data_IF_926732511284
#
_entry.id   IF_926732511284
#
_cell.length_a   1.000
_cell.length_b   1.000
_cell.length_c   1.000
_cell.angle_alpha   90.00
_cell.angle_beta   90.00
_cell.angle_gamma   90.00
#
_symmetry.space_group_name_H-M   'P 1'
#
loop_
_entity.id
_entity.type
_entity.pdbx_description
1 polymer ?
#
# COMPACT_ATOMS: atom_id res chain seq x y z
N UNK A 1 -21.72 4.82 4.97
CA UNK A 1 -21.07 6.26 5.04
C UNK A 1 -19.84 6.25 4.61
N UNK A 2 -18.95 6.35 3.67
CA UNK A 2 -17.35 6.07 3.45
C UNK A 2 -15.97 6.75 4.24
N UNK A 3 -15.41 6.50 5.03
CA UNK A 3 -14.42 6.69 5.22
C UNK A 3 -13.44 7.83 4.45
N UNK A 4 -12.90 9.29 4.57
CA UNK A 4 -12.40 9.97 3.74
C UNK A 4 -11.06 10.27 5.06
N UNK A 5 -9.45 9.90 4.33
CA UNK A 5 -8.25 9.92 5.00
C UNK A 5 -7.72 10.47 4.43
N UNK A 6 -8.13 11.51 3.49
CA UNK A 6 -7.46 12.86 2.62
C UNK A 6 -6.86 13.81 3.12
N UNK A 7 -7.20 14.58 3.97
CA UNK A 7 -6.54 15.76 4.99
C UNK A 7 -6.78 15.16 6.21
N UNK A 8 -5.82 16.09 7.02
CA UNK A 8 -6.27 15.91 8.55
C UNK A 8 -7.71 16.14 8.69
N UNK A 9 -8.17 17.07 8.34
CA UNK A 9 -9.59 17.36 8.38
C UNK A 9 -10.95 16.80 8.17
N UNK A 10 -10.53 15.52 7.06
CA UNK A 10 -11.03 14.60 6.82
C UNK A 10 -11.26 13.60 7.37
N UNK A 11 -10.11 13.43 7.93
CA UNK A 11 -9.53 12.33 8.93
C UNK A 11 -10.65 12.55 10.17
N UNK A 12 -10.50 13.59 11.06
CA UNK A 12 -11.19 14.27 11.86
C UNK A 12 -12.39 14.10 11.72
N UNK A 13 -13.22 14.48 10.62
CA UNK A 13 -14.91 14.25 10.58
C UNK A 13 -15.02 13.06 10.41
N UNK A 14 -14.15 12.06 9.76
CA UNK A 14 -14.65 10.64 9.83
C UNK A 14 -14.89 9.79 11.14
N UNK A 15 -13.69 10.13 11.91
CA UNK A 15 -13.94 10.02 13.37
C UNK A 15 -15.07 10.39 14.07
N UNK A 16 -15.32 11.93 14.01
CA UNK A 16 -16.09 12.35 14.64
C UNK A 16 -17.44 11.13 14.54
N UNK A 17 -18.10 11.49 12.80
CA UNK A 17 -19.16 10.78 12.81
C UNK A 17 -19.13 9.40 12.57
N UNK A 18 -18.23 8.76 12.61
CA UNK A 18 -17.88 6.74 12.78
C UNK A 18 -18.21 6.39 14.41
N UNK A 19 -17.40 7.46 15.16
CA UNK A 19 -17.64 7.85 16.59
C UNK A 19 -18.97 8.23 17.38
N UNK A 20 -19.76 8.77 16.32
CA UNK A 20 -20.63 9.63 17.34
C UNK A 20 -20.09 10.66 18.16
N UNK A 21 -19.19 11.03 18.21
CA UNK A 21 -18.08 11.78 18.80
C UNK A 21 -18.00 13.59 18.12
N UNK A 22 -18.01 14.28 19.39
CA UNK A 22 -17.95 15.67 18.53
C UNK A 22 -16.62 15.85 18.36
N UNK A 23 -16.05 17.01 17.52
CA UNK A 23 -14.35 17.14 17.51
C UNK A 23 -13.56 17.57 19.27
N UNK A 24 -14.05 18.55 19.57
CA UNK A 24 -13.58 18.53 20.95
C UNK A 24 -13.21 17.25 21.33
N UNK A 25 -14.50 16.62 21.81
CA UNK A 25 -14.14 15.11 22.28
C UNK A 25 -13.09 14.07 22.09
N UNK A 26 -13.04 14.31 20.31
CA UNK A 26 -11.66 13.25 19.95
C UNK A 26 -10.27 14.06 20.10
N UNK A 27 -10.31 14.86 19.98
CA UNK A 27 -9.18 16.25 20.51
C UNK A 27 -8.59 16.06 21.37
N UNK A 28 -9.92 16.30 22.94
CA UNK A 28 -9.11 15.69 24.16
C UNK A 28 -8.74 14.74 24.50
N UNK A 29 -9.36 13.47 23.88
CA UNK A 29 -8.78 12.18 23.79
C UNK A 29 -7.67 11.65 23.35
N UNK A 30 -6.99 12.76 22.45
CA UNK A 30 -5.55 13.22 21.40
C UNK A 30 -4.58 13.72 22.91
N UNK A 31 -4.93 14.50 23.73
CA UNK A 31 -4.30 15.40 24.16
C UNK A 31 -4.53 14.34 25.45
N UNK A 32 -5.32 13.74 26.22
CA UNK A 32 -5.28 12.80 27.53
C UNK A 32 -3.98 11.96 26.68
N UNK A 33 -3.64 11.30 25.64
CA UNK A 33 -2.79 10.03 25.65
C UNK A 33 -1.80 10.92 25.46
N UNK A 34 -1.66 11.95 24.48
CA UNK A 34 -0.24 13.05 24.99
C UNK A 34 0.18 12.63 26.57
N UNK A 35 -1.01 13.29 27.34
CA UNK A 35 -0.06 13.54 28.64
C UNK A 35 0.17 12.02 29.33
N UNK A 36 -0.51 10.92 28.96
CA UNK A 36 -0.32 9.89 29.73
C UNK A 36 0.70 9.21 29.14
N UNK A 37 0.84 8.80 27.77
CA UNK A 37 2.24 8.07 27.11
C UNK A 37 3.50 8.72 27.22
N UNK A 38 3.05 10.22 26.97
CA UNK A 38 4.31 11.08 26.41
C UNK A 38 5.12 11.93 27.01
N UNK A 39 4.24 13.01 27.83
CA UNK A 39 4.92 13.73 28.67
C UNK A 39 5.80 14.31 29.75
N UNK A 40 5.36 13.27 30.23
CA UNK A 40 6.55 13.11 31.37
C UNK A 40 8.17 11.47 30.93
N UNK A 41 7.86 11.15 29.50
CA UNK A 41 8.19 10.01 29.07
C UNK A 41 9.22 10.34 28.16
N UNK A 42 10.69 9.77 28.01
CA UNK A 42 11.38 10.02 27.24
C UNK A 42 11.32 9.17 25.99
N UNK A 43 10.48 8.25 25.74
CA UNK A 43 10.39 7.14 24.64
C UNK A 43 8.62 6.92 24.75
N UNK A 44 7.55 7.31 23.46
CA UNK A 44 6.85 6.78 23.32
C UNK A 44 6.88 5.42 22.84
N UNK A 45 5.76 4.28 23.68
CA UNK A 45 5.56 3.00 23.19
C UNK A 45 4.36 3.19 21.96
N UNK A 46 4.65 3.02 21.17
CA UNK A 46 3.79 3.28 20.22
C UNK A 46 2.47 1.90 20.05
N UNK A 47 2.65 0.98 20.27
CA UNK A 47 2.04 -0.10 21.05
C UNK A 47 1.02 -0.16 21.36
N UNK A 48 1.64 1.01 22.84
CA UNK A 48 0.81 0.98 24.07
C UNK A 48 -1.00 1.94 23.68
N UNK A 49 0.49 2.94 23.38
CA UNK A 49 -0.58 4.11 22.03
C UNK A 49 -1.54 3.32 21.46
N UNK A 50 -2.00 2.99 20.65
CA UNK A 50 -2.58 2.04 19.75
C UNK A 50 -2.98 1.15 20.72
N UNK A 51 -3.07 0.27 21.45
CA UNK A 51 -3.91 -0.75 22.15
C UNK A 51 -4.82 0.35 23.05
N UNK A 52 -4.53 1.64 23.63
CA UNK A 52 -5.32 2.59 23.79
C UNK A 52 -6.01 3.24 22.76
N UNK A 53 -6.28 3.40 21.64
CA UNK A 53 -7.20 4.16 20.91
C UNK A 53 -7.76 3.00 20.36
N UNK A 54 -7.55 1.58 19.79
CA UNK A 54 -8.20 0.55 19.86
C UNK A 54 -8.91 0.19 20.63
N UNK A 55 -9.29 0.29 22.08
CA UNK A 55 -9.96 -0.03 22.90
C UNK A 55 -11.23 0.89 23.11
N UNK A 56 -10.59 2.22 23.03
CA UNK A 56 -11.14 3.24 22.74
C UNK A 56 -12.35 2.87 21.80
N UNK A 57 -12.31 3.20 20.56
CA UNK A 57 -12.68 2.89 19.16
C UNK A 57 -13.73 1.67 19.53
N UNK A 58 -13.16 0.54 19.61
CA UNK A 58 -13.85 -0.69 19.95
C UNK A 58 -15.17 -0.29 20.90
N UNK A 59 -14.79 0.50 22.23
CA UNK A 59 -16.31 0.49 22.85
C UNK A 59 -16.77 1.89 22.11
N UNK A 60 -16.83 2.57 21.50
CA UNK A 60 -17.24 3.81 20.82
C UNK A 60 -18.40 3.34 19.93
N UNK A 61 -17.60 2.62 19.06
CA UNK A 61 -17.83 2.54 17.59
C UNK A 61 -18.60 1.40 17.69
N UNK A 62 -20.53 1.56 17.51
CA UNK A 62 -21.27 1.06 16.83
C UNK A 62 -21.72 1.04 15.40
N UNK A 63 -21.06 1.35 14.72
CA UNK A 63 -21.22 1.68 13.26
C UNK A 63 -20.90 0.37 12.64
N UNK A 64 -20.96 -0.39 10.93
CA UNK A 64 -20.54 -0.52 10.18
C UNK A 64 -19.85 -0.29 9.12
N UNK A 65 -18.66 -0.09 9.14
CA UNK A 65 -17.67 0.00 7.50
C UNK A 65 -17.46 -0.92 6.64
N UNK A 66 -18.59 -1.07 5.36
CA UNK A 66 -18.07 -2.40 4.64
C UNK A 66 -16.68 -2.08 3.62
N UNK A 67 -16.37 -1.00 3.40
CA UNK A 67 -15.52 -0.54 2.51
C UNK A 67 -14.86 0.49 2.92
N UNK A 68 -13.41 0.27 2.44
CA UNK A 68 -12.20 1.34 2.74
C UNK A 68 -11.63 2.03 1.88
N UNK A 69 -11.06 2.90 1.69
CA UNK A 69 -10.54 3.77 0.52
C UNK A 69 -9.19 2.44 0.32
N UNK A 70 -8.80 2.62 -0.46
CA UNK A 70 -7.42 1.59 -0.83
C UNK A 70 -6.39 2.37 -2.26
N UNK A 71 -5.30 3.38 -1.64
CA UNK A 71 -4.49 3.65 -2.57
C UNK A 71 -3.07 2.91 -3.20
N UNK A 72 -3.08 3.47 -4.10
CA UNK A 72 -2.24 2.90 -4.73
C UNK A 72 -1.05 3.35 -5.83
N UNK A 73 0.23 3.93 -5.36
CA UNK A 73 0.68 4.38 -6.98
C UNK A 73 1.54 3.40 -7.58
N UNK A 74 1.72 3.39 -8.51
CA UNK A 74 1.72 2.67 -9.83
C UNK A 74 2.38 3.16 -11.42
N UNK A 75 3.25 2.51 -11.59
CA UNK A 75 3.23 3.21 -13.23
C UNK A 75 2.52 2.26 -14.15
N UNK A 76 2.31 2.91 -15.27
CA UNK A 76 1.48 1.55 -15.80
C UNK A 76 1.44 2.01 -17.94
N UNK A 77 1.63 1.21 -18.55
CA UNK A 77 2.13 1.37 -20.10
C UNK A 77 1.11 1.83 -20.99
N UNK A 78 -0.11 1.44 -20.23
CA UNK A 78 -1.61 1.66 -20.97
C UNK A 78 -2.22 2.49 -20.43
N UNK A 79 -2.90 4.31 -20.66
CA UNK A 79 -3.48 4.62 -19.90
C UNK A 79 -5.02 3.86 -19.44
N UNK A 80 -5.61 3.07 -20.04
CA UNK A 80 -6.46 1.90 -19.85
C UNK A 80 -6.92 1.00 -18.44
N UNK A 81 -4.84 0.56 -18.48
CA UNK A 81 -4.72 -0.66 -17.28
C UNK A 81 -5.33 -0.25 -15.65
N UNK A 82 -6.25 -0.08 -15.57
CA UNK A 82 -6.87 0.20 -14.26
C UNK A 82 -6.81 -0.59 -13.34
N UNK A 83 -6.55 -2.01 -13.30
CA UNK A 83 -6.81 -3.15 -12.64
C UNK A 83 -5.38 -3.20 -11.78
N UNK A 84 -6.28 -3.54 -10.17
CA UNK A 84 -4.66 -3.60 -9.65
C UNK A 84 -4.10 -4.73 -9.84
N UNK A 85 -3.36 -5.77 -10.41
CA UNK A 85 -2.97 -6.86 -10.92
C UNK A 85 -1.75 -7.59 -9.58
N UNK A 86 -2.33 -8.64 -9.44
CA UNK A 86 -1.44 -8.74 -8.60
C UNK A 86 -0.31 -10.24 -8.80
N UNK A 87 1.36 -10.04 -8.53
CA UNK A 87 2.49 -10.22 -9.11
C UNK A 87 2.30 -11.69 -9.94
N UNK A 88 1.56 -12.24 -9.29
CA UNK A 88 1.09 -13.69 -10.30
C UNK A 88 0.38 -13.28 -11.39
N UNK A 89 -0.69 -12.77 -11.99
CA UNK A 89 -1.12 -12.35 -12.48
C UNK A 89 -0.61 -11.52 -13.36
N UNK A 90 -0.02 -10.62 -13.23
CA UNK A 90 0.86 -9.31 -13.72
C UNK A 90 1.88 -9.76 -14.97
N UNK A 91 2.55 -11.03 -14.12
CA UNK A 91 3.57 -11.64 -14.94
C UNK A 91 3.15 -13.13 -15.61
N UNK A 92 2.57 -13.63 -15.22
CA UNK A 92 1.93 -14.74 -16.15
C UNK A 92 0.67 -15.17 -16.87
N UNK A 93 -0.09 -13.93 -16.76
CA UNK A 93 -1.31 -14.05 -17.67
C UNK A 93 -0.68 -12.98 -18.88
N UNK A 94 -1.54 -12.54 -19.87
CA UNK A 94 -1.35 -11.84 -21.13
C UNK A 94 -2.02 -10.23 -20.80
N UNK A 95 -1.33 -9.85 -20.59
CA UNK A 95 -1.72 -7.50 -20.07
C UNK A 95 -0.49 -6.76 -20.84
N UNK A 96 -0.40 -5.66 -20.64
CA UNK A 96 0.31 -4.69 -21.06
C UNK A 96 1.94 -4.88 -20.44
N UNK A 97 2.40 -5.34 -19.45
CA UNK A 97 3.14 -5.50 -19.09
C UNK A 97 4.01 -6.88 -19.13
N UNK A 98 2.86 -7.89 -18.89
CA UNK A 98 3.79 -9.15 -19.77
C UNK A 98 4.07 -9.26 -20.94
N UNK A 99 3.38 -8.53 -21.88
CA UNK A 99 3.41 -8.36 -23.55
C UNK A 99 4.91 -7.48 -23.69
N UNK A 100 5.23 -6.71 -22.95
CA UNK A 100 6.32 -5.97 -22.84
C UNK A 100 7.38 -6.21 -22.75
N UNK A 101 7.14 -7.31 -21.46
CA UNK A 101 8.41 -8.24 -21.41
C UNK A 101 8.60 -9.39 -22.59
N UNK A 102 7.98 -9.85 -23.00
CA UNK A 102 7.96 -11.04 -24.14
C UNK A 102 9.19 -10.21 -25.17
N UNK A 103 9.15 -9.04 -25.80
CA UNK A 103 9.82 -8.42 -26.33
C UNK A 103 10.69 -8.28 -26.29
N UNK A 104 10.99 -8.21 -25.05
CA UNK A 104 12.74 -8.77 -24.40
C UNK A 104 13.20 -10.20 -23.96
N UNK A 105 12.43 -10.99 -24.56
CA UNK A 105 12.55 -12.25 -24.24
C UNK A 105 12.27 -13.00 -23.03
N UNK A 106 11.57 -12.06 -22.02
CA UNK A 106 11.38 -12.40 -20.52
C UNK A 106 10.25 -12.90 -20.46
N UNK A 107 9.77 -13.77 -20.02
CA UNK A 107 8.44 -14.75 -19.56
C UNK A 107 8.24 -15.68 -18.39
N UNK A 108 7.06 -15.62 -17.83
CA UNK A 108 7.04 -16.26 -16.53
C UNK A 108 5.84 -17.37 -16.86
N UNK A 109 6.35 -17.90 -15.97
CA UNK A 109 5.11 -19.17 -16.02
C UNK A 109 4.71 -19.74 -14.52
N UNK A 110 3.29 -20.11 -14.04
CA UNK A 110 3.49 -20.44 -13.04
C UNK A 110 3.04 -21.97 -12.63
N UNK A 111 4.37 -22.85 -12.20
CA UNK A 111 4.41 -24.19 -11.56
C UNK A 111 4.54 -24.74 -9.96
N UNK A 112 3.85 -24.26 -9.05
CA UNK A 112 3.67 -24.23 -7.67
C UNK A 112 4.36 -22.75 -6.96
N UNK A 113 4.80 -22.04 -8.03
CA UNK A 113 5.84 -21.01 -7.95
C UNK A 113 5.86 -20.20 -9.27
N UNK A 114 6.36 -18.61 -8.89
CA UNK A 114 6.25 -18.01 -10.34
C UNK A 114 7.74 -18.26 -10.72
N UNK A 115 7.97 -18.73 -11.90
CA UNK A 115 9.45 -19.16 -12.98
C UNK A 115 9.47 -18.08 -13.58
N UNK A 116 10.41 -17.79 -13.84
CA UNK A 116 11.14 -16.91 -14.73
C UNK A 116 12.13 -17.93 -15.88
N UNK A 117 12.13 -17.10 -17.07
CA UNK A 117 12.47 -17.87 -18.55
C UNK A 117 12.90 -16.54 -19.43
N UNK A 118 14.31 -16.48 -19.68
CA UNK A 118 15.01 -15.73 -20.65
C UNK A 118 15.40 -16.52 -21.89
N UNK A 119 14.55 -15.71 -23.14
CA UNK A 119 14.92 -16.14 -24.09
C UNK A 119 14.16 -17.80 -24.64
N UNK A 120 13.13 -18.27 -23.79
CA UNK A 120 13.18 -19.59 -23.58
C UNK A 120 13.05 -20.18 -22.57
N UNK A 121 14.50 -19.88 -21.97
CA UNK A 121 15.27 -21.00 -21.22
C UNK A 121 15.28 -20.54 -19.68
N UNK A 122 14.66 -21.37 -19.09
CA UNK A 122 14.32 -21.77 -17.38
C UNK A 122 15.14 -20.67 -16.72
N UNK A 123 15.23 -20.03 -16.05
CA UNK A 123 16.29 -19.18 -14.89
C UNK A 123 16.04 -19.93 -13.71
N UNK A 124 17.65 -20.83 -13.43
CA UNK A 124 17.63 -20.59 -11.78
C UNK A 124 18.12 -19.81 -11.16
N UNK A 125 17.32 -19.47 -10.62
CA UNK A 125 17.71 -18.70 -9.31
C UNK A 125 17.95 -19.09 -7.94
N UNK A 126 19.03 -18.70 -7.75
CA UNK A 126 20.06 -19.74 -6.57
C UNK A 126 19.62 -19.80 -5.23
N UNK A 127 18.98 -20.82 -4.34
CA UNK A 127 19.22 -20.59 -3.27
C UNK A 127 20.00 -20.59 -2.00
N UNK A 128 20.64 -20.43 -2.30
CA UNK A 128 22.20 -19.95 -1.15
C UNK A 128 22.25 -19.04 -1.20
N UNK A 129 22.92 -17.72 -0.39
CA UNK A 129 23.32 -16.19 -0.19
C UNK A 129 23.28 -15.93 1.13
N UNK A 130 23.60 -15.24 1.36
CA UNK A 130 23.15 -14.15 2.80
C UNK A 130 21.82 -14.00 3.03
N UNK A 131 21.43 -13.64 1.73
CA UNK A 131 19.93 -12.89 1.67
C UNK A 131 19.64 -14.07 0.40
N UNK A 132 18.36 -14.70 1.10
CA UNK A 132 17.43 -15.41 -0.27
C UNK A 132 17.43 -14.81 -1.18
N UNK A 133 17.75 -14.62 -2.39
CA UNK A 133 17.51 -13.67 -3.46
C UNK A 133 15.91 -13.29 -3.63
N UNK A 134 16.12 -12.35 -3.59
CA UNK A 134 14.36 -11.62 -3.46
C UNK A 134 14.01 -11.53 -4.55
N UNK A 135 14.14 -11.87 -5.60
CA UNK A 135 13.25 -12.45 -6.46
C UNK A 135 12.57 -13.56 -5.97
N UNK A 136 13.36 -14.41 -5.62
CA UNK A 136 12.98 -15.78 -4.74
C UNK A 136 11.99 -15.95 -3.65
N UNK A 137 12.12 -14.78 -3.13
CA UNK A 137 11.14 -14.72 -2.02
C UNK A 137 9.81 -14.26 -2.22
N UNK A 138 9.48 -13.22 -3.74
CA UNK A 138 8.80 -12.52 -4.80
C UNK A 138 8.08 -13.71 -5.24
N UNK A 139 8.92 -14.80 -6.07
CA UNK A 139 8.46 -15.77 -6.93
C UNK A 139 7.78 -17.25 -6.47
N UNK A 140 7.82 -17.30 -4.75
CA UNK A 140 7.32 -18.15 -4.39
C UNK A 140 6.41 -17.98 -3.25
N UNK A 141 5.84 -16.54 -2.54
CA UNK A 141 5.17 -16.39 -1.38
C UNK A 141 4.65 -14.52 -1.66
N UNK A 142 5.33 -13.90 -2.23
CA UNK A 142 4.65 -12.57 -1.87
C UNK A 142 4.48 -12.02 -3.55
N UNK A 143 2.69 -12.29 -3.17
CA UNK A 143 2.19 -11.91 -4.77
C UNK A 143 1.18 -11.01 -4.79
N UNK A 144 0.56 -10.77 -3.72
CA UNK A 144 -0.64 -10.04 -3.76
C UNK A 144 -0.28 -8.26 -3.86
N UNK A 145 -1.52 -8.12 -4.75
CA UNK A 145 -1.68 -6.33 -4.66
C UNK A 145 -1.63 -5.57 -3.27
N UNK A 146 -0.92 -4.67 -3.37
CA UNK A 146 -0.96 -3.55 -2.19
C UNK A 146 -0.99 -2.30 -2.16
N UNK A 147 -1.40 -1.61 -1.01
CA UNK A 147 -1.92 -0.49 -1.03
C UNK A 147 -2.04 0.05 0.52
N UNK A 148 -2.32 1.83 0.12
CA UNK A 148 -1.96 2.26 1.32
C UNK A 148 -3.58 2.59 2.16
N UNK A 149 -4.07 3.27 3.20
CA UNK A 149 -4.85 3.34 3.90
C UNK A 149 -5.88 4.43 3.39
N UNK A 150 -4.10 5.64 3.94
CA UNK A 150 -4.55 6.66 3.99
C UNK A 150 -3.68 8.17 2.72
N UNK A 151 -4.56 8.92 2.15
CA UNK A 151 -4.04 9.69 1.10
C UNK A 151 -3.43 11.09 1.64
N UNK A 152 -3.56 11.53 2.85
CA UNK A 152 -3.46 12.97 3.26
C UNK A 152 -1.83 13.31 3.02
N UNK A 153 -0.66 12.29 3.01
CA UNK A 153 0.26 12.71 3.12
C UNK A 153 1.51 11.25 2.14
N UNK A 154 0.54 10.87 1.55
CA UNK A 154 0.81 9.09 0.32
C UNK A 154 2.00 9.62 -0.49
N UNK A 155 1.92 11.24 -1.09
CA UNK A 155 3.04 11.75 -2.04
C UNK A 155 4.22 11.84 -1.62
N UNK A 156 4.57 12.09 -0.15
CA UNK A 156 5.67 11.91 0.72
C UNK A 156 6.36 10.48 0.87
N UNK A 157 5.30 9.19 0.79
CA UNK A 157 5.57 7.92 1.05
C UNK A 157 6.97 7.73 0.48
N UNK A 158 7.88 6.71 0.94
CA UNK A 158 8.85 6.08 0.47
C UNK A 158 8.65 5.39 -1.06
N UNK A 159 7.30 4.50 -1.03
CA UNK A 159 6.92 3.86 -2.29
C UNK A 159 6.84 4.36 -3.68
N UNK A 160 6.93 6.23 -3.39
CA UNK A 160 7.03 7.39 -4.55
C UNK A 160 8.66 6.59 -5.33
N UNK A 161 9.47 7.13 -4.74
CA UNK A 161 11.04 6.64 -4.85
C UNK A 161 10.93 5.17 -5.46
N UNK A 162 10.18 4.33 -5.13
CA UNK A 162 9.86 2.76 -5.72
C UNK A 162 9.52 2.41 -6.75
N UNK A 163 8.38 3.27 -7.15
CA UNK A 163 7.62 2.94 -8.06
C UNK A 163 7.71 3.95 -9.33
N UNK A 164 8.81 4.78 -8.83
CA UNK A 164 8.17 6.25 -10.23
C UNK A 164 9.09 6.18 -11.56
N UNK A 165 10.44 4.92 -11.28
CA UNK A 165 11.00 4.56 -12.36
C UNK A 165 10.50 2.90 -12.92
N UNK A 166 9.52 2.36 -12.39
CA UNK A 166 9.08 1.05 -12.78
C UNK A 166 8.36 -0.12 -11.43
N UNK A 167 8.40 -0.88 -11.89
CA UNK A 167 7.99 -2.02 -10.85
C UNK A 167 9.23 -2.60 -10.27
N UNK A 168 9.55 -2.57 -8.69
CA UNK A 168 10.36 -2.98 -7.87
C UNK A 168 11.32 -3.83 -8.52
N UNK A 169 11.19 -4.87 -9.14
CA UNK A 169 11.75 -6.16 -9.18
C UNK A 169 12.89 -6.14 -10.53
N UNK A 170 12.34 -5.24 -11.55
CA UNK A 170 13.57 -4.54 -12.43
C UNK A 170 14.91 -4.38 -11.80
N UNK A 171 15.31 -3.45 -10.94
CA UNK A 171 16.37 -3.53 -9.70
C UNK A 171 17.17 -4.47 -9.65
N UNK A 172 16.81 -6.22 -10.19
CA UNK A 172 17.36 -7.49 -9.42
C UNK A 172 17.38 -8.32 -11.29
N UNK A 173 16.75 -7.53 -12.32
CA UNK A 173 16.76 -8.21 -13.75
C UNK A 173 18.42 -8.37 -14.09
N UNK A 174 19.35 -7.32 -13.36
CA UNK A 174 20.89 -7.38 -13.86
C UNK A 174 21.63 -8.66 -13.85
N UNK A 175 21.17 -9.57 -13.25
CA UNK A 175 21.53 -10.89 -12.58
C UNK A 175 21.17 -11.47 -14.01
N UNK A 176 20.45 -12.00 -14.50
CA UNK A 176 19.55 -12.50 -15.45
C UNK A 176 20.11 -12.17 -16.99
N UNK A 177 19.64 -10.57 -17.14
CA UNK A 177 19.68 -10.21 -18.80
C UNK A 177 20.60 -9.25 -18.77
N UNK A 178 21.36 -9.24 -19.95
CA UNK A 178 22.59 -7.76 -20.38
C UNK A 178 21.85 -6.89 -20.94
N UNK A 179 20.60 -6.56 -20.88
CA UNK A 179 20.19 -4.98 -21.36
C UNK A 179 19.25 -4.96 -20.75
N UNK A 180 19.56 -5.19 -19.39
CA UNK A 180 18.44 -4.18 -18.17
C UNK A 180 18.13 -3.03 -17.93
N UNK A 181 19.04 -2.62 -18.59
CA UNK A 181 18.82 -0.50 -18.56
C UNK A 181 18.00 -0.36 -19.63
N UNK A 182 18.44 -1.42 -20.85
CA UNK A 182 17.30 -0.59 -21.98
C UNK A 182 15.76 -1.18 -21.32
N UNK A 183 15.56 -1.93 -21.27
CA UNK A 183 14.55 -2.78 -20.03
C UNK A 183 13.59 -1.78 -19.43
N UNK A 184 14.28 -0.73 -18.80
CA UNK A 184 14.07 0.06 -17.61
C UNK A 184 13.71 1.58 -18.27
N UNK A 185 14.51 1.95 -18.99
CA UNK A 185 14.40 3.09 -19.69
C UNK A 185 13.19 3.40 -20.66
N UNK A 186 13.43 2.46 -21.76
CA UNK A 186 12.16 1.84 -22.63
C UNK A 186 11.23 1.83 -21.83
N UNK A 187 10.72 0.97 -20.51
CA UNK A 187 9.61 1.19 -19.98
C UNK A 187 9.10 2.54 -19.31
N UNK A 188 10.30 3.08 -18.83
CA UNK A 188 10.17 4.26 -18.00
C UNK A 188 9.66 5.61 -19.23
N UNK A 189 10.29 5.84 -20.78
CA UNK A 189 10.41 6.71 -21.91
C UNK A 189 7.99 6.05 -22.37
N UNK A 190 7.76 4.99 -22.30
CA UNK A 190 6.57 3.98 -22.51
C UNK A 190 5.30 4.70 -21.68
N UNK A 191 5.47 4.69 -20.26
CA UNK A 191 4.83 4.61 -19.42
C UNK A 191 4.61 5.66 -18.50
N UNK A 192 3.49 5.82 -17.74
CA UNK A 192 2.94 6.57 -17.01
C UNK A 192 2.32 6.72 -15.80
N UNK A 193 3.13 6.98 -14.45
CA UNK A 193 3.14 7.27 -13.29
C UNK A 193 1.50 7.64 -12.96
N UNK A 194 0.90 6.68 -11.90
CA UNK A 194 -0.50 6.84 -11.47
C UNK A 194 -0.42 6.43 -9.55
N UNK A 195 -1.56 7.91 -9.63
CA UNK A 195 -2.72 7.36 -8.23
C UNK A 195 -3.40 6.54 -8.24
N UNK A 196 -3.95 5.67 -7.79
CA UNK A 196 -5.25 4.77 -7.96
C UNK A 196 -5.75 4.99 -6.54
N UNK A 197 -7.01 5.57 -6.62
CA UNK A 197 -7.75 5.40 -5.79
C UNK A 197 -9.05 4.41 -5.81
N UNK A 198 -9.46 3.35 -5.02
CA UNK A 198 -10.10 2.20 -5.28
C UNK A 198 -11.06 2.82 -3.61
N UNK A 199 -12.47 1.72 -3.78
CA UNK A 199 -13.17 1.71 -2.58
C UNK A 199 -13.29 0.27 -2.30
N UNK A 200 -12.68 -1.11 -1.63
CA UNK A 200 -12.94 -1.79 -1.55
C UNK A 200 -13.11 -2.48 -0.81
N UNK A 201 -14.05 -3.46 -0.47
CA UNK A 201 -14.70 -4.15 0.67
C UNK A 201 -13.72 -4.91 1.92
N UNK A 202 -13.77 -4.45 2.81
CA UNK A 202 -13.15 -4.67 4.21
C UNK A 202 -12.87 -6.24 3.95
N UNK A 203 -13.84 -6.90 4.13
CA UNK A 203 -13.12 -8.52 3.83
C UNK A 203 -12.79 -9.00 2.61
N UNK A 204 -12.06 -8.24 1.40
CA UNK A 204 -11.74 -8.63 0.52
C UNK A 204 -9.98 -8.41 0.78
N UNK A 205 -9.72 -7.51 2.23
CA UNK A 205 -8.53 -7.19 2.52
C UNK A 205 -8.01 -7.96 3.70
N UNK A 206 -6.36 -7.96 4.24
CA UNK A 206 -6.22 -7.44 5.20
C UNK A 206 -4.72 -6.53 5.40
N UNK A 207 -4.66 -6.26 6.44
CA UNK A 207 -3.51 -5.22 6.76
C UNK A 207 -2.04 -6.05 7.10
N UNK A 208 -1.35 -5.35 6.36
CA UNK A 208 -0.10 -6.36 6.87
C UNK A 208 0.62 -6.19 8.17
N UNK A 209 1.30 -7.36 9.20
CA UNK A 209 1.19 -7.24 10.58
C UNK A 209 0.26 -7.56 10.86
N UNK A 210 -1.05 -7.51 10.66
CA UNK A 210 -2.37 -7.81 11.20
C UNK A 210 -3.44 -8.59 10.74
N UNK A 211 -2.71 -9.53 10.05
CA UNK A 211 -3.17 -10.81 9.03
C UNK A 211 -4.54 -11.63 9.75
N UNK A 212 -4.17 -11.41 11.20
CA UNK A 212 -4.83 -12.16 12.27
C UNK A 212 -6.53 -11.52 12.51
N UNK A 213 -6.43 -10.37 12.20
CA UNK A 213 -7.90 -9.15 12.42
C UNK A 213 -9.26 -10.31 11.78
N UNK A 214 -10.10 -10.00 12.85
CA UNK A 214 -11.10 -10.62 12.31
C UNK A 214 -11.94 -9.13 11.15
N UNK A 215 -13.32 -9.62 10.38
CA UNK A 215 -13.55 -8.10 9.65
C UNK A 215 -14.03 -7.21 10.61
N UNK A 216 -14.97 -7.48 11.71
CA UNK A 216 -15.15 -6.57 12.97
C UNK A 216 -13.79 -5.67 13.37
N UNK A 217 -12.95 -6.66 13.64
CA UNK A 217 -11.75 -6.13 14.56
C UNK A 217 -10.52 -4.70 13.28
N UNK A 218 -10.69 -5.38 11.89
CA UNK A 218 -10.08 -4.58 10.94
C UNK A 218 -10.72 -2.68 10.77
N UNK A 219 -12.18 -2.99 11.31
CA UNK A 219 -13.10 -1.94 11.45
C UNK A 219 -12.77 -0.96 12.87
N UNK A 220 -12.09 -1.44 13.61
CA UNK A 220 -11.22 -0.92 14.76
C UNK A 220 -10.28 -0.59 14.86
N UNK A 221 -9.11 -1.51 13.58
CA UNK A 221 -8.39 -0.79 13.52
C UNK A 221 -7.78 -0.05 12.53
N UNK A 222 -8.55 0.35 11.58
CA UNK A 222 -8.73 1.20 10.95
C UNK A 222 -8.75 2.83 11.44
N UNK A 223 -10.17 2.65 11.92
CA UNK A 223 -10.38 4.05 13.09
C UNK A 223 -8.99 4.16 14.05
N UNK A 224 -8.73 3.01 14.53
CA UNK A 224 -7.64 3.27 15.62
C UNK A 224 -6.35 4.29 14.66
N UNK A 225 -6.37 3.57 13.69
CA UNK A 225 -5.21 4.07 12.61
C UNK A 225 -5.37 5.82 12.55
N UNK A 226 -6.42 6.02 12.01
CA UNK A 226 -6.90 7.59 12.17
C UNK A 226 -7.10 8.25 13.48
N UNK A 227 -7.30 7.70 14.61
CA UNK A 227 -6.64 8.52 16.06
C UNK A 227 -5.28 8.54 16.02
N UNK A 228 -4.34 7.64 15.80
CA UNK A 228 -2.76 7.67 15.59
C UNK A 228 -1.99 8.38 14.69
N UNK A 229 -2.90 8.96 13.45
CA UNK A 229 -2.37 9.81 12.81
C UNK A 229 -3.15 10.91 12.77
N UNK A 230 -3.96 11.35 13.82
CA UNK A 230 -4.14 13.11 14.57
C UNK A 230 -3.06 13.07 15.42
N UNK A 231 -2.68 12.18 15.99
CA UNK A 231 -1.84 12.67 17.23
C UNK A 231 -0.75 13.00 16.92
N UNK A 232 -0.09 12.33 15.54
CA UNK A 232 1.02 12.45 15.17
C UNK A 232 1.54 13.74 14.50
N UNK A 233 -0.09 13.97 14.17
CA UNK A 233 -0.30 15.45 13.17
C UNK A 233 -0.11 16.63 14.20
N UNK A 234 -0.56 16.53 15.80
CA UNK A 234 -0.43 17.28 17.17
C UNK A 234 0.96 16.90 17.58
N UNK A 235 1.34 16.12 17.66
CA UNK A 235 2.79 15.77 18.66
C UNK A 235 3.77 15.52 18.17
N UNK A 236 3.99 15.11 17.13
CA UNK A 236 5.08 14.23 15.54
C UNK A 236 4.95 14.43 14.56
N UNK A 237 5.26 15.95 14.29
CA UNK A 237 4.75 16.24 12.73
C UNK A 237 5.51 15.01 11.20
N UNK A 238 6.93 14.52 11.67
CA UNK A 238 8.15 14.51 11.21
C UNK A 238 7.57 13.02 10.66
N UNK A 239 6.97 12.43 11.58
CA UNK A 239 5.86 10.93 11.18
C UNK A 239 5.08 10.93 10.10
N UNK A 240 4.19 12.20 10.50
CA UNK A 240 3.48 12.46 9.03
C UNK A 240 4.22 13.08 7.94
N UNK A 241 4.68 13.66 7.87
CA UNK A 241 5.52 14.74 6.75
C UNK A 241 6.39 13.64 5.91
N UNK A 242 6.55 12.53 6.66
CA UNK A 242 7.18 10.97 5.95
C UNK A 242 6.11 9.92 5.26
N UNK A 243 4.94 10.18 5.40
CA UNK A 243 3.95 9.58 5.42
C UNK A 243 4.26 7.97 6.09
N UNK A 244 4.91 8.07 7.57
CA UNK A 244 5.41 6.74 8.42
C UNK A 244 4.12 6.49 8.86
N UNK A 245 3.84 4.79 8.60
CA UNK A 245 2.49 4.15 9.33
C UNK A 245 1.45 4.90 8.79
N UNK A 246 1.59 4.70 7.73
CA UNK A 246 0.49 4.71 7.09
C UNK A 246 0.14 3.10 6.48
N UNK A 247 -0.91 2.63 7.11
CA UNK A 247 -0.99 0.85 7.19
C UNK A 247 -1.27 0.56 5.64
N UNK A 248 -0.38 -0.59 5.91
CA UNK A 248 -0.64 -1.28 4.36
C UNK A 248 -1.57 -2.00 4.42
N UNK A 249 -2.22 -1.91 3.05
CA UNK A 249 -3.27 -2.98 2.91
C UNK A 249 -3.06 -4.24 2.00
N UNK A 250 -3.46 -5.29 1.81
CA UNK A 250 -2.99 -6.09 1.02
C UNK A 250 -4.41 -7.27 0.35
N UNK A 251 -4.49 -7.16 -0.69
CA UNK A 251 -5.53 -7.71 -1.35
C UNK A 251 -5.89 -9.16 -0.63
N UNK A 252 -6.35 -9.97 -0.67
CA UNK A 252 -6.02 -10.93 0.41
C UNK A 252 -6.53 -12.47 -0.83
N UNK A 253 -5.80 -13.55 -0.46
CA UNK A 253 -5.66 -14.72 -1.27
C UNK A 253 -5.08 -14.23 -2.64
N UNK A 254 -3.86 -13.70 -2.76
CA UNK A 254 -3.39 -13.19 -3.87
C UNK A 254 -3.81 -12.74 -4.83
N UNK A 255 -5.20 -12.24 -4.88
CA UNK A 255 -5.98 -11.91 -6.04
C UNK A 255 -5.94 -10.69 -6.27
N UNK A 256 -6.04 -10.58 -7.59
CA UNK A 256 -5.98 -8.90 -8.43
C UNK A 256 -7.14 -8.35 -8.19
N UNK A 257 -6.77 -6.65 -7.73
CA UNK A 257 -8.20 -5.80 -7.66
C UNK A 257 -8.52 -5.15 -8.67
N UNK A 258 -9.98 -5.48 -8.86
CA UNK A 258 -10.76 -5.06 -10.08
C UNK A 258 -10.97 -3.71 -10.27
N UNK A 259 -10.94 -3.27 -11.56
CA UNK A 259 -11.18 -1.73 -12.09
C UNK A 259 -12.61 -1.67 -11.82
N UNK A 260 -13.42 -2.30 -11.18
CA UNK A 260 -14.92 -1.64 -10.54
C UNK A 260 -15.11 -1.26 -9.54
N UNK A 261 -13.95 -1.55 -8.84
CA UNK A 261 -13.32 -0.72 -7.17
C UNK A 261 -12.87 0.53 -7.03
N UNK A 262 -12.41 0.64 -8.91
CA UNK A 262 -11.96 2.49 -8.81
C UNK A 262 -12.90 3.20 -8.63
N UNK A 263 -12.63 4.48 -7.95
CA UNK A 263 -13.32 5.59 -7.93
C UNK A 263 -12.70 6.70 -8.62
N UNK A 264 -10.84 6.47 -8.79
CA UNK A 264 -10.69 7.91 -9.16
C UNK A 264 -9.06 7.09 -9.50
N UNK A 265 -8.43 7.74 -10.94
CA UNK A 265 -7.05 7.94 -11.28
C UNK A 265 -6.80 8.61 -11.63
N UNK A 266 -5.40 9.18 -10.91
CA UNK A 266 -5.01 10.65 -11.41
C UNK A 266 -3.50 10.51 -11.96
N UNK A 267 -3.01 11.07 -13.08
CA UNK A 267 -1.68 10.77 -13.67
C UNK A 267 -0.78 11.78 -12.64
N UNK A 268 0.77 11.32 -12.68
CA UNK A 268 1.21 12.28 -11.66
C UNK A 268 2.04 12.49 -12.68
N UNK A 269 2.55 13.60 -12.83
CA UNK A 269 3.28 14.47 -13.58
C UNK A 269 4.78 15.10 -13.02
N UNK A 270 5.86 15.02 -13.64
CA UNK A 270 7.25 15.59 -13.37
C UNK A 270 7.49 16.80 -12.36
N UNK A 271 6.03 17.49 -12.04
CA UNK A 271 5.93 18.40 -11.12
C UNK A 271 5.87 17.74 -9.70
N UNK A 272 4.59 16.85 -9.91
CA UNK A 272 4.33 15.95 -8.41
C UNK A 272 5.36 15.07 -8.06
N UNK A 273 6.47 14.98 -8.42
CA UNK A 273 7.33 14.17 -8.49
C UNK A 273 8.93 15.15 -7.82
N UNK A 274 8.51 16.54 -7.77
CA UNK A 274 9.60 17.39 -7.00
C UNK A 274 10.91 17.85 -8.36
N UNK A 275 10.68 17.22 -9.46
CA UNK A 275 11.55 17.59 -10.71
C UNK A 275 11.39 19.06 -10.96
#
# INVERSE_FOLDING_TARGET
MQLNATLYQSILNSLCNELKLNEQVILDIIDSAFYMFQQDHQILYIDDLYECYFNIVKRNFTGNIDKVPFYSISRRLKDTDNDGLSLLELLTEENSFSNYLKEYGLTFKFDKEIEMYVNGNKVDIPDEGKYKPYLKNRFSYDYSFKGYAFDDQLMNNEILERVKYGPEFFGHLFNYVDNDDEIIDNYLEQSKLYKFEYLVPIEDIYFENYEELTNEEKQYHILAMMMLRLYFYKYDKDFVETDEMNPLMVVANYKSLSSKYLVNKTELDDEALGY
#
